data_IF_035388642713
#
_entry.id   IF_035388642713
#
_cell.length_a   1.000
_cell.length_b   1.000
_cell.length_c   1.000
_cell.angle_alpha   90.00
_cell.angle_beta   90.00
_cell.angle_gamma   90.00
#
_symmetry.space_group_name_H-M   'P 1'
#
loop_
_entity.id
_entity.type
_entity.pdbx_description
1 polymer ?
#
# COMPACT_ATOMS: atom_id res chain seq x y z
N UNK A 1 39.00 21.74 30.29
CA UNK A 1 38.08 21.64 31.80
C UNK A 1 36.87 21.64 30.46
N UNK A 2 36.29 23.09 30.30
CA UNK A 2 34.97 23.40 29.93
C UNK A 2 35.03 22.97 28.26
N UNK A 3 36.04 22.64 27.38
CA UNK A 3 35.71 21.90 25.77
C UNK A 3 35.33 20.51 26.49
N UNK A 4 35.51 19.48 27.51
CA UNK A 4 35.53 18.30 27.73
C UNK A 4 33.80 18.24 27.86
N UNK A 5 33.07 18.93 28.66
CA UNK A 5 31.52 19.34 29.07
C UNK A 5 30.96 19.58 27.73
N UNK A 6 31.39 20.36 26.86
CA UNK A 6 30.41 20.75 25.32
C UNK A 6 30.37 19.26 24.57
N UNK A 7 31.40 18.60 24.52
CA UNK A 7 31.53 17.42 23.87
C UNK A 7 30.68 16.16 24.52
N UNK A 8 30.86 16.06 25.44
CA UNK A 8 30.13 15.16 26.41
C UNK A 8 28.66 15.57 26.07
N UNK A 9 27.66 16.40 26.39
CA UNK A 9 26.70 16.88 26.25
C UNK A 9 26.47 17.05 24.98
N UNK A 10 27.06 17.06 23.88
CA UNK A 10 26.77 16.52 22.49
C UNK A 10 26.63 15.06 22.21
N UNK A 11 27.70 14.29 22.87
CA UNK A 11 27.45 12.87 22.63
C UNK A 11 25.86 12.38 23.58
N UNK A 12 25.69 13.03 24.53
CA UNK A 12 24.31 12.70 25.35
C UNK A 12 23.08 13.31 24.63
N UNK A 13 22.99 14.48 23.73
CA UNK A 13 22.36 14.56 22.46
C UNK A 13 21.36 13.78 21.96
N UNK A 14 22.98 13.30 21.04
CA UNK A 14 22.76 12.05 19.70
C UNK A 14 22.20 11.35 20.59
N UNK A 15 22.09 11.09 21.83
CA UNK A 15 21.60 9.49 22.45
C UNK A 15 19.60 9.79 22.67
N UNK A 16 19.35 10.99 22.81
CA UNK A 16 18.03 10.84 22.70
C UNK A 16 17.06 10.94 21.61
N UNK A 17 17.82 10.86 20.42
CA UNK A 17 17.08 10.73 19.30
C UNK A 17 17.38 9.13 18.76
N UNK A 18 16.44 8.57 19.64
CA UNK A 18 15.50 7.22 19.35
C UNK A 18 14.08 7.78 18.78
N UNK A 19 14.16 7.91 17.22
CA UNK A 19 12.89 7.99 16.20
C UNK A 19 12.15 6.73 17.01
N UNK A 20 10.78 7.38 17.35
CA UNK A 20 9.44 6.48 17.36
C UNK A 20 9.01 6.63 16.13
N UNK A 21 9.44 5.05 15.52
CA UNK A 21 9.34 4.96 13.99
C UNK A 21 7.75 4.35 14.36
N UNK A 22 7.15 5.00 12.90
CA UNK A 22 5.65 4.32 13.19
C UNK A 22 5.25 2.74 12.76
N UNK A 23 5.23 2.36 13.99
CA UNK A 23 4.54 1.05 13.77
C UNK A 23 3.02 0.46 12.69
N UNK A 24 2.55 1.68 12.54
CA UNK A 24 1.42 1.71 11.29
C UNK A 24 1.93 1.80 9.99
N UNK A 25 3.10 2.09 9.62
CA UNK A 25 3.81 1.52 8.19
C UNK A 25 4.09 0.41 8.16
N UNK A 26 4.50 -0.64 9.40
CA UNK A 26 4.97 -2.24 8.39
C UNK A 26 4.01 -2.80 8.36
N UNK A 27 2.63 -2.67 8.92
CA UNK A 27 1.88 -3.51 8.83
C UNK A 27 1.15 -3.01 7.15
N UNK A 28 1.41 -1.90 6.87
CA UNK A 28 0.36 -1.45 5.55
C UNK A 28 1.40 -2.47 4.40
N UNK A 29 2.86 -2.14 4.64
CA UNK A 29 3.74 -2.70 3.62
C UNK A 29 3.78 -4.46 3.46
N UNK A 30 3.59 -4.99 4.64
CA UNK A 30 3.13 -6.54 4.59
C UNK A 30 2.03 -6.98 4.35
N UNK A 31 0.91 -6.14 4.15
CA UNK A 31 -0.65 -6.39 3.98
C UNK A 31 -0.02 -6.06 1.82
N UNK A 32 0.40 -5.20 1.37
CA UNK A 32 0.29 -4.56 0.46
C UNK A 32 1.64 -5.80 -0.06
N UNK A 33 2.57 -6.75 0.57
CA UNK A 33 3.38 -7.60 -0.09
C UNK A 33 2.81 -9.04 0.06
N UNK A 34 1.58 -9.20 0.92
CA UNK A 34 0.78 -10.24 0.94
C UNK A 34 -0.08 -10.29 -0.39
N UNK A 35 -0.81 -9.07 -0.64
CA UNK A 35 -1.14 -8.95 -2.30
C UNK A 35 -0.89 -9.49 -3.08
N UNK A 36 0.62 -9.06 -3.54
CA UNK A 36 1.19 -9.30 -4.36
C UNK A 36 1.64 -10.77 -4.97
N UNK A 37 1.74 -11.38 -3.71
CA UNK A 37 1.95 -12.91 -3.63
C UNK A 37 0.40 -13.30 -4.07
N UNK A 38 -0.77 -13.18 -3.35
CA UNK A 38 -1.83 -13.87 -4.24
C UNK A 38 -2.02 -13.41 -5.48
N UNK A 39 -1.75 -12.57 -6.07
CA UNK A 39 -1.90 -11.95 -7.50
C UNK A 39 -1.16 -12.80 -8.58
N UNK A 40 0.01 -13.20 -7.82
CA UNK A 40 1.60 -13.86 -8.22
C UNK A 40 0.81 -15.48 -8.54
N UNK A 41 0.06 -15.45 -7.00
CA UNK A 41 -0.53 -17.37 -7.04
C UNK A 41 -1.68 -17.32 -7.98
N UNK A 42 -2.01 -16.40 -8.16
CA UNK A 42 -3.48 -16.84 -9.38
C UNK A 42 -3.05 -16.94 -10.67
N UNK A 43 -1.58 -15.83 -10.83
CA UNK A 43 -1.76 -16.21 -12.14
C UNK A 43 -0.77 -17.47 -12.52
N UNK A 44 -0.24 -17.90 -11.43
CA UNK A 44 0.32 -19.15 -11.69
C UNK A 44 -0.61 -20.31 -11.65
N UNK A 45 -1.01 -20.46 -10.73
CA UNK A 45 -2.29 -21.56 -10.38
C UNK A 45 -3.56 -21.70 -11.22
N UNK A 46 -4.24 -20.64 -11.36
CA UNK A 46 -5.35 -20.45 -11.65
C UNK A 46 -5.55 -21.40 -13.28
N UNK A 47 -6.27 -22.01 -13.67
CA UNK A 47 -6.10 -23.02 -14.95
C UNK A 47 -6.14 -22.23 -16.16
N UNK A 48 -6.65 -21.06 -16.05
CA UNK A 48 -6.72 -20.18 -17.41
C UNK A 48 -5.53 -19.22 -17.28
N UNK A 49 -5.09 -18.50 -18.28
CA UNK A 49 -4.67 -16.95 -18.07
C UNK A 49 -5.44 -16.20 -17.56
N UNK A 50 -5.09 -15.44 -16.80
CA UNK A 50 -5.80 -14.38 -16.10
C UNK A 50 -5.72 -12.87 -16.89
N UNK A 51 -6.13 -11.77 -17.43
CA UNK A 51 -5.66 -10.75 -16.69
C UNK A 51 -5.41 -9.93 -15.22
N UNK A 52 -4.08 -9.56 -15.16
CA UNK A 52 -4.35 -8.98 -14.08
C UNK A 52 -4.94 -7.75 -13.93
N UNK A 53 -4.88 -7.01 -14.97
CA UNK A 53 -5.49 -5.61 -14.79
C UNK A 53 -7.12 -5.36 -14.02
N UNK A 54 -7.61 -6.49 -15.04
CA UNK A 54 -9.29 -6.72 -14.73
C UNK A 54 -9.50 -7.24 -12.79
N UNK A 55 -8.86 -8.55 -12.50
CA UNK A 55 -8.35 -9.19 -11.16
C UNK A 55 -8.18 -7.51 -10.62
N UNK A 56 -7.01 -7.03 -11.21
CA UNK A 56 -6.98 -5.50 -9.64
C UNK A 56 -7.87 -4.80 -9.86
N UNK A 57 -8.65 -4.37 -11.09
CA UNK A 57 -9.46 -3.78 -11.22
C UNK A 57 -10.64 -4.09 -10.01
N UNK A 58 -11.08 -5.69 -10.24
CA UNK A 58 -11.83 -6.08 -9.21
C UNK A 58 -11.61 -6.04 -7.63
N UNK A 59 -10.27 -6.32 -7.99
CA UNK A 59 -9.91 -6.18 -5.62
C UNK A 59 -10.90 -4.63 -5.58
N UNK A 60 -10.25 -3.91 -6.25
CA UNK A 60 -9.92 -2.51 -5.82
C UNK A 60 -11.51 -2.29 -5.34
N UNK A 61 -12.80 -2.63 -6.50
CA UNK A 61 -14.45 -2.80 -6.54
C UNK A 61 -13.80 -3.31 -5.17
N UNK A 62 -13.87 -4.66 -4.65
CA UNK A 62 -13.85 -5.66 -3.60
C UNK A 62 -14.09 -4.48 -2.48
N UNK A 63 -12.61 -3.48 -2.34
CA UNK A 63 -12.14 -3.18 -1.17
C UNK A 63 -12.92 -1.61 -1.15
N UNK A 64 -13.51 -1.41 -2.06
CA UNK A 64 -14.70 -0.02 -1.87
C UNK A 64 -16.04 -0.31 -1.69
N UNK A 65 -16.45 -1.28 -2.11
CA UNK A 65 -17.64 -2.31 -1.50
C UNK A 65 -17.58 -2.75 -0.15
N UNK A 66 -16.72 -3.24 0.18
CA UNK A 66 -16.55 -3.15 1.80
C UNK A 66 -16.45 -1.96 2.99
N UNK A 67 -16.50 -0.80 2.03
CA UNK A 67 -16.68 0.56 3.00
C UNK A 67 -17.93 0.71 2.87
N UNK A 68 -18.72 0.82 1.48
CA UNK A 68 -19.90 1.12 1.23
C UNK A 68 -20.39 0.94 0.03
N UNK A 69 -21.65 -0.45 0.13
CA UNK A 69 -21.77 -1.04 -0.77
C UNK A 69 -22.26 -0.57 -2.35
N UNK A 70 -22.69 0.86 -2.07
CA UNK A 70 -23.15 1.38 -3.28
C UNK A 70 -21.51 2.25 -4.02
N UNK A 71 -20.62 2.33 -3.27
CA UNK A 71 -19.35 2.92 -3.93
C UNK A 71 -18.70 1.79 -4.75
N UNK A 72 -18.43 1.83 -6.03
CA UNK A 72 -17.53 1.31 -7.14
C UNK A 72 -16.45 2.18 -7.71
N UNK A 73 -15.73 1.40 -8.16
CA UNK A 73 -14.55 1.80 -8.91
C UNK A 73 -14.77 1.74 -10.78
N UNK A 74 -14.43 3.03 -11.13
CA UNK A 74 -14.25 3.52 -12.74
C UNK A 74 -13.40 3.18 -13.22
N UNK A 75 -12.76 1.84 -14.07
CA UNK A 75 -11.98 1.32 -14.75
C UNK A 75 -11.77 3.01 -15.54
N UNK A 76 -10.86 3.12 -16.10
CA UNK A 76 -10.42 4.19 -17.58
C UNK A 76 -10.99 3.48 -18.92
N UNK A 77 -11.36 2.36 -19.13
CA UNK A 77 -12.30 1.45 -20.40
C UNK A 77 -13.58 1.85 -19.98
N UNK A 78 -14.03 1.55 -19.03
CA UNK A 78 -15.24 1.94 -18.44
C UNK A 78 -15.77 3.43 -18.50
N UNK A 79 -14.33 4.19 -18.31
CA UNK A 79 -14.98 5.34 -18.61
C UNK A 79 -15.06 5.97 -19.82
N UNK A 80 -14.17 5.73 -20.71
CA UNK A 80 -14.51 6.02 -22.13
C UNK A 80 -15.62 5.23 -22.39
N UNK A 81 -15.49 4.27 -22.57
CA UNK A 81 -17.31 3.62 -22.85
C UNK A 81 -18.44 4.47 -22.63
N UNK A 82 -18.56 4.76 -21.57
CA UNK A 82 -19.64 5.73 -20.77
C UNK A 82 -20.13 7.56 -21.99
N UNK A 83 -18.79 7.48 -21.93
CA UNK A 83 -18.79 9.12 -23.04
C UNK A 83 -18.71 8.47 -25.06
N UNK A 84 -18.68 7.47 -25.17
CA UNK A 84 -18.99 7.01 -26.62
C UNK A 84 -20.18 6.54 -26.68
N UNK A 85 -21.20 6.18 -25.78
CA UNK A 85 -22.69 6.17 -25.36
C UNK A 85 -23.15 6.95 -25.35
N UNK A 86 -22.97 8.66 -25.56
CA UNK A 86 -24.05 9.47 -25.74
C UNK A 86 -24.14 9.91 -27.24
#
# INVERSE_FOLDING_TARGET
MKKFYIIVTFLFLNLFSQNAFSQKKDVLYEKLDLFGDILETINKEYFKQINEGEVIDGAINGMLQSLDPYSSYMSPKTFKNMNTET
#
